data_IF_361687480779
#
_entry.id   IF_361687480779
#
_cell.length_a   1.000
_cell.length_b   1.000
_cell.length_c   1.000
_cell.angle_alpha   90.00
_cell.angle_beta   90.00
_cell.angle_gamma   90.00
#
_symmetry.space_group_name_H-M   'P 1'
#
loop_
_entity.id
_entity.type
_entity.pdbx_description
1 polymer ?
#
# COMPACT_ATOMS: atom_id res chain seq x y z
N UNK A 1 6.07 -1.83 -25.77
CA UNK A 1 6.81 -1.06 -25.77
C UNK A 1 7.35 -1.83 -24.23
N UNK A 2 8.62 -1.47 -24.03
CA UNK A 2 9.09 -2.09 -22.59
C UNK A 2 9.89 -0.63 -22.05
N UNK A 3 9.34 -0.20 -20.74
CA UNK A 3 9.54 0.67 -19.82
C UNK A 3 8.59 1.69 -19.14
N UNK A 4 8.58 2.42 -18.33
CA UNK A 4 7.63 3.07 -17.65
C UNK A 4 6.79 4.31 -18.48
N UNK A 5 5.77 4.42 -18.83
CA UNK A 5 4.93 5.21 -19.56
C UNK A 5 4.55 6.13 -19.25
N UNK A 6 4.41 7.21 -19.05
CA UNK A 6 3.89 8.42 -18.58
C UNK A 6 2.71 9.18 -19.21
N UNK A 7 1.21 9.06 -18.94
CA UNK A 7 0.31 9.98 -19.57
C UNK A 7 -0.15 10.81 -18.55
N UNK A 8 -0.45 11.78 -19.17
CA UNK A 8 -0.73 12.80 -18.32
C UNK A 8 -2.25 13.63 -19.26
N UNK A 9 -2.88 14.27 -18.15
CA UNK A 9 -4.15 14.66 -18.52
C UNK A 9 -4.59 15.55 -17.36
N UNK A 10 -5.51 16.57 -17.50
CA UNK A 10 -6.08 17.22 -16.54
C UNK A 10 -7.56 16.84 -16.80
N UNK A 11 -7.81 15.60 -17.38
CA UNK A 11 -9.31 14.90 -17.52
C UNK A 11 -9.23 13.40 -17.61
N UNK A 12 -9.43 13.12 -16.30
CA UNK A 12 -9.62 11.75 -16.26
C UNK A 12 -10.70 10.40 -16.88
N UNK A 13 -11.13 11.64 -17.83
CA UNK A 13 -12.41 10.67 -19.25
C UNK A 13 -11.24 10.32 -20.02
N UNK A 14 -10.34 11.19 -20.04
CA UNK A 14 -9.10 11.11 -21.27
C UNK A 14 -7.85 10.32 -20.82
N UNK A 15 -7.64 9.78 -19.62
CA UNK A 15 -6.90 9.39 -19.31
C UNK A 15 -7.34 7.16 -18.85
N UNK A 16 -8.77 7.61 -18.55
CA UNK A 16 -9.32 6.02 -18.92
C UNK A 16 -9.45 5.58 -20.14
N UNK A 17 -9.78 6.40 -21.30
CA UNK A 17 -10.01 6.28 -22.27
C UNK A 17 -8.79 5.28 -22.91
N UNK A 18 -7.53 6.11 -22.41
CA UNK A 18 -5.93 5.62 -22.93
C UNK A 18 -5.86 4.19 -22.06
N UNK A 19 -6.22 4.36 -20.78
CA UNK A 19 -6.51 3.18 -20.68
C UNK A 19 -6.86 1.87 -20.71
N UNK A 20 -8.68 2.18 -21.58
CA UNK A 20 -9.19 0.85 -22.05
C UNK A 20 -9.18 1.00 -23.52
N UNK A 21 -8.13 1.81 -24.38
CA UNK A 21 -7.92 0.91 -25.17
C UNK A 21 -6.06 0.22 -25.26
N UNK A 22 -5.28 0.64 -24.21
CA UNK A 22 -4.11 -0.47 -23.95
C UNK A 22 -4.90 -2.00 -23.36
N UNK A 23 -5.96 -1.68 -22.57
CA UNK A 23 -6.95 -3.02 -22.05
C UNK A 23 -7.21 -4.06 -23.11
N UNK A 24 -7.39 -3.49 -24.25
CA UNK A 24 -7.80 -4.13 -25.48
C UNK A 24 -6.76 -5.09 -25.99
N UNK A 25 -5.48 -5.44 -25.80
CA UNK A 25 -4.73 -5.82 -26.20
C UNK A 25 -3.56 -6.54 -24.67
N UNK A 26 -4.35 -7.63 -24.31
CA UNK A 26 -3.71 -7.76 -22.91
C UNK A 26 -2.21 -8.53 -23.35
N UNK A 27 -1.42 -7.98 -22.17
CA UNK A 27 0.11 -8.17 -22.54
C UNK A 27 0.69 -9.50 -21.85
N UNK A 28 -0.36 -10.15 -21.33
CA UNK A 28 0.12 -11.50 -19.91
C UNK A 28 -0.41 -12.73 -20.62
N UNK A 29 -0.33 -13.58 -20.18
CA UNK A 29 -0.89 -15.36 -20.25
C UNK A 29 -2.23 -15.07 -20.38
N UNK A 30 -2.78 -16.12 -20.80
CA UNK A 30 -4.35 -16.19 -20.89
C UNK A 30 -4.46 -16.34 -19.40
N UNK A 31 -5.92 -16.09 -19.07
CA UNK A 31 -6.52 -15.55 -17.53
C UNK A 31 -5.42 -14.83 -16.79
N UNK A 32 -3.81 -14.28 -16.96
CA UNK A 32 -3.95 -13.62 -15.82
C UNK A 32 -4.54 -12.50 -15.56
N UNK A 33 -4.79 -11.69 -14.87
CA UNK A 33 -5.78 -10.67 -14.36
C UNK A 33 -4.46 -9.11 -14.39
N UNK A 34 -4.96 -8.61 -15.11
CA UNK A 34 -4.89 -6.91 -15.30
C UNK A 34 -4.62 -6.30 -14.15
N UNK A 35 -3.83 -5.90 -13.87
CA UNK A 35 -3.54 -4.84 -12.55
C UNK A 35 -3.58 -3.39 -12.74
N UNK A 36 -4.36 -2.79 -12.30
CA UNK A 36 -4.69 -1.10 -11.52
C UNK A 36 -4.30 -0.30 -10.59
N UNK A 37 -3.77 -0.23 -10.31
CA UNK A 37 -3.24 0.85 -8.58
C UNK A 37 -4.81 1.90 -8.50
N UNK A 38 -5.06 1.83 -7.69
CA UNK A 38 -5.92 3.08 -7.65
C UNK A 38 -5.90 3.74 -5.99
N UNK A 39 -6.06 4.63 -6.07
CA UNK A 39 -6.08 5.66 -4.47
C UNK A 39 -7.39 5.53 -3.42
N UNK A 40 -8.29 4.34 -4.27
CA UNK A 40 -9.84 4.68 -3.19
C UNK A 40 -10.54 3.92 -4.03
N UNK A 41 -11.41 3.11 -3.29
CA UNK A 41 -12.91 2.63 -3.49
C UNK A 41 -13.23 3.24 -4.76
N UNK A 42 -13.46 4.40 -4.16
CA UNK A 42 -14.21 5.40 -5.42
C UNK A 42 -14.24 5.16 -6.66
N UNK A 43 -12.17 5.19 -6.78
CA UNK A 43 -11.75 4.93 -7.70
C UNK A 43 -11.48 3.64 -8.84
N UNK A 44 -11.71 3.31 -7.93
CA UNK A 44 -11.67 1.49 -8.42
C UNK A 44 -13.40 1.01 -9.02
N UNK A 45 -14.58 1.66 -8.54
CA UNK A 45 -15.68 1.75 -8.92
C UNK A 45 -15.56 2.19 -10.00
N UNK A 46 -15.41 3.79 -10.16
CA UNK A 46 -15.34 4.95 -11.55
C UNK A 46 -14.68 4.12 -12.41
N UNK A 47 -13.58 3.63 -12.25
CA UNK A 47 -12.93 2.96 -13.32
C UNK A 47 -13.00 1.77 -14.10
N UNK A 48 -13.82 0.94 -12.78
CA UNK A 48 -14.34 -0.16 -13.34
C UNK A 48 -15.42 -0.31 -14.35
N UNK A 49 -16.34 0.80 -14.34
CA UNK A 49 -17.80 1.06 -14.66
C UNK A 49 -16.99 2.03 -16.22
N UNK A 50 -16.17 2.62 -16.08
CA UNK A 50 -15.90 3.35 -17.89
C UNK A 50 -15.44 2.48 -18.51
N UNK A 51 -14.29 1.25 -17.68
CA UNK A 51 -13.84 0.45 -18.56
C UNK A 51 -14.99 -0.64 -19.49
N UNK A 52 -15.73 -0.86 -18.49
CA UNK A 52 -17.36 -1.31 -18.95
C UNK A 52 -17.72 -0.71 -19.69
N UNK A 53 -17.91 0.06 -19.77
CA UNK A 53 -18.81 1.08 -21.33
C UNK A 53 -17.87 1.42 -22.24
N UNK A 54 -16.41 1.23 -22.05
CA UNK A 54 -15.71 1.58 -23.08
C UNK A 54 -15.38 0.41 -24.11
N UNK A 55 -15.36 -0.70 -23.12
CA UNK A 55 -14.77 -2.38 -23.99
C UNK A 55 -15.72 -2.82 -23.74
N UNK A 56 -17.38 -2.60 -23.18
CA UNK A 56 -18.78 -3.66 -23.16
C UNK A 56 -18.19 -4.73 -21.78
N UNK A 57 -17.09 -4.85 -21.46
CA UNK A 57 -16.74 -5.66 -20.27
C UNK A 57 -15.93 -4.93 -19.81
N UNK A 58 -16.25 -4.85 -17.99
CA UNK A 58 -15.05 -4.98 -17.19
C UNK A 58 -14.88 -6.28 -16.12
N UNK A 59 -13.90 -6.65 -16.50
CA UNK A 59 -13.55 -8.45 -15.95
C UNK A 59 -12.09 -8.93 -15.82
N UNK A 60 -12.03 -9.66 -15.05
CA UNK A 60 -10.32 -10.21 -14.77
C UNK A 60 -9.87 -8.96 -14.20
N UNK A 61 -9.72 -7.71 -13.25
CA UNK A 61 -8.60 -6.80 -13.44
C UNK A 61 -8.79 -6.63 -11.57
N UNK A 62 -7.38 -6.49 -10.82
CA UNK A 62 -7.22 -6.21 -9.61
C UNK A 62 -6.76 -4.53 -9.45
N UNK A 63 -7.50 -4.32 -8.46
CA UNK A 63 -7.02 -2.96 -7.95
C UNK A 63 -6.73 -2.69 -6.77
N UNK A 64 -5.35 -2.90 -6.61
CA UNK A 64 -4.76 -2.97 -5.03
C UNK A 64 -4.60 -1.41 -4.92
N UNK A 65 -3.96 -0.76 -3.84
CA UNK A 65 -3.86 0.16 -3.50
C UNK A 65 -1.83 0.02 -3.62
N UNK A 66 -1.75 1.75 -3.29
CA UNK A 66 -0.24 1.62 -3.41
C UNK A 66 0.64 1.01 -2.48
N UNK A 67 0.58 1.00 -1.19
CA UNK A 67 0.99 -0.12 -0.40
C UNK A 67 1.00 -1.52 -0.82
N UNK A 68 -0.40 -1.82 -0.73
CA UNK A 68 -0.73 -3.52 -1.56
C UNK A 68 0.13 -3.67 -2.29
N UNK A 69 0.14 -3.14 -3.15
CA UNK A 69 1.01 -3.71 -4.52
C UNK A 69 2.51 -3.47 -4.28
N UNK A 70 2.85 -2.34 -3.65
CA UNK A 70 4.49 -2.10 -3.12
C UNK A 70 4.76 -3.85 -2.50
N UNK A 71 3.69 -4.08 -1.29
CA UNK A 71 4.20 -5.15 -1.06
C UNK A 71 4.17 -6.48 -1.53
N UNK A 72 3.17 -6.31 -2.34
CA UNK A 72 3.07 -8.02 -2.83
C UNK A 72 4.27 -7.75 -4.18
N UNK A 73 4.40 -6.83 -4.61
CA UNK A 73 6.02 -6.95 -5.72
C UNK A 73 7.01 -6.84 -5.03
N UNK A 74 7.45 -6.22 -3.85
CA UNK A 74 8.48 -6.25 -3.49
C UNK A 74 8.66 -8.37 -2.85
N UNK A 75 7.52 -8.94 -2.16
CA UNK A 75 7.48 -10.44 -1.88
C UNK A 75 7.75 -11.24 -3.28
N UNK A 76 7.25 -10.49 -4.04
CA UNK A 76 7.25 -11.44 -5.65
C UNK A 76 8.67 -11.61 -5.93
N UNK A 77 9.84 -10.29 -5.88
CA UNK A 77 11.20 -9.93 -6.06
C UNK A 77 12.00 -10.53 -5.07
N UNK A 78 11.89 -11.11 -4.00
CA UNK A 78 12.32 -11.33 -2.61
C UNK A 78 11.67 -12.17 -1.97
N UNK A 79 11.49 -13.43 -1.90
CA UNK A 79 10.78 -14.49 -1.45
C UNK A 79 11.54 -15.17 -0.51
N UNK A 80 12.61 -14.87 0.23
CA UNK A 80 13.80 -15.34 0.97
C UNK A 80 13.15 -14.12 2.25
N UNK A 81 12.17 -12.87 2.22
CA UNK A 81 11.85 -11.95 3.14
C UNK A 81 10.60 -13.03 4.03
N UNK A 82 10.72 -12.96 5.52
CA UNK A 82 9.69 -13.27 6.27
C UNK A 82 8.69 -12.90 5.66
N UNK A 83 7.33 -13.52 6.35
CA UNK A 83 6.02 -13.09 6.08
C UNK A 83 5.85 -11.94 6.35
N UNK A 84 6.14 -11.52 7.41
CA UNK A 84 5.74 -10.75 8.79
C UNK A 84 6.82 -9.47 8.45
N UNK A 85 6.99 -8.23 8.32
CA UNK A 85 7.84 -7.54 8.19
C UNK A 85 8.36 -7.46 9.97
N UNK A 86 9.22 -7.06 10.70
CA UNK A 86 9.83 -6.66 12.18
C UNK A 86 9.65 -5.50 12.48
N UNK A 87 8.77 -4.86 11.19
CA UNK A 87 8.66 -3.53 11.62
C UNK A 87 7.25 -3.19 11.10
N UNK A 88 6.18 -4.09 11.50
CA UNK A 88 4.57 -3.78 11.18
C UNK A 88 4.38 -3.47 12.76
N UNK A 89 3.16 -2.49 12.59
CA UNK A 89 3.30 -1.55 14.15
C UNK A 89 2.79 -2.45 14.55
N UNK A 90 2.22 -3.10 15.27
CA UNK A 90 1.71 -3.94 16.32
C UNK A 90 3.28 -4.19 16.37
N UNK A 91 4.19 -5.23 16.25
CA UNK A 91 5.01 -5.25 16.56
C UNK A 91 6.31 -4.84 16.98
N UNK A 92 6.35 -3.40 16.44
CA UNK A 92 7.55 -2.62 16.59
C UNK A 92 6.82 -1.77 17.79
N UNK A 93 5.87 -1.81 18.20
CA UNK A 93 5.15 -0.82 19.51
C UNK A 93 6.15 -1.87 20.96
N UNK A 94 5.50 -3.18 20.83
CA UNK A 94 6.26 -3.95 22.11
C UNK A 94 7.93 -3.70 21.79
N UNK A 95 8.28 -3.43 20.81
CA UNK A 95 9.79 -3.67 20.26
C UNK A 95 10.47 -2.12 20.95
N UNK A 96 9.62 -1.13 20.37
CA UNK A 96 10.22 0.16 21.15
C UNK A 96 9.96 -0.12 22.78
N UNK A 97 8.81 -0.39 23.21
CA UNK A 97 8.65 -0.21 24.77
C UNK A 97 9.51 -1.15 25.45
N UNK A 98 10.33 -2.29 24.98
CA UNK A 98 10.76 -2.77 25.44
C UNK A 98 12.49 -2.14 25.74
N UNK A 99 12.79 -1.83 24.61
CA UNK A 99 14.00 -0.43 24.38
C UNK A 99 14.06 0.68 25.00
N UNK A 100 12.49 1.39 25.13
CA UNK A 100 12.43 1.98 26.21
C UNK A 100 12.52 1.93 27.54
N UNK A 101 12.35 0.70 28.10
CA UNK A 101 12.62 0.38 29.15
C UNK A 101 13.70 0.21 29.53
N UNK A 102 14.70 -0.29 28.88
CA UNK A 102 16.00 -0.37 29.07
C UNK A 102 17.14 0.95 29.29
N UNK A 103 16.04 1.83 28.34
CA UNK A 103 17.60 2.85 28.28
C UNK A 103 16.43 4.14 28.97
N UNK A 104 15.44 4.20 29.40
CA UNK A 104 14.90 5.63 29.98
C UNK A 104 15.36 6.45 31.08
N UNK A 105 16.47 5.47 32.17
CA UNK A 105 17.26 6.04 32.75
C UNK A 105 18.67 7.25 31.94
N UNK A 106 18.71 7.21 30.96
CA UNK A 106 19.85 7.83 30.17
C UNK A 106 19.12 9.16 30.21
N UNK A 107 20.36 10.02 29.65
CA UNK A 107 19.79 11.54 29.80
C UNK A 107 18.81 11.98 28.36
N UNK A 108 19.16 11.09 27.52
CA UNK A 108 18.79 11.35 26.18
C UNK A 108 17.46 11.13 25.98
N UNK A 109 16.48 10.58 27.30
CA UNK A 109 15.07 10.44 27.07
C UNK A 109 14.74 10.76 28.98
N UNK A 110 15.25 11.79 29.43
CA UNK A 110 14.45 13.30 30.06
C UNK A 110 13.50 13.35 29.76
N UNK A 111 13.14 13.79 28.54
CA UNK A 111 11.77 14.21 28.12
C UNK A 111 10.60 13.19 28.56
N UNK A 112 11.18 11.75 27.68
CA UNK A 112 10.01 10.96 28.13
C UNK A 112 9.86 9.99 29.36
N UNK A 113 10.63 10.05 30.34
CA UNK A 113 10.89 10.02 31.56
C UNK A 113 9.73 11.13 32.48
N UNK A 114 9.94 12.10 32.31
CA UNK A 114 8.79 13.26 32.68
C UNK A 114 7.44 12.81 32.41
N UNK A 115 7.20 12.63 31.34
CA UNK A 115 6.16 12.04 30.80
C UNK A 115 5.35 10.98 31.13
N UNK A 116 5.96 10.02 31.40
CA UNK A 116 6.00 8.95 32.44
C UNK A 116 5.42 8.51 33.63
N UNK A 117 6.35 9.95 34.21
CA UNK A 117 6.27 9.71 35.82
C UNK A 117 5.30 10.68 36.09
N UNK A 118 4.59 11.60 35.42
CA UNK A 118 3.62 12.57 35.50
C UNK A 118 2.25 11.72 35.54
N UNK A 119 2.55 10.49 35.07
CA UNK A 119 0.95 9.93 34.67
C UNK A 119 1.37 8.80 35.69
N UNK A 120 0.74 8.37 36.62
CA UNK A 120 0.22 7.50 37.58
C UNK A 120 -0.92 6.05 37.70
N UNK A 121 -1.02 6.53 36.03
CA UNK A 121 -2.06 5.18 35.46
C UNK A 121 -0.93 3.93 35.02
N UNK A 122 -0.93 3.24 35.34
CA UNK A 122 0.06 2.01 35.39
C UNK A 122 -0.26 0.70 33.58
N UNK A 123 -1.09 1.95 32.91
CA UNK A 123 -1.50 1.15 31.25
C UNK A 123 -0.92 2.02 30.43
N UNK A 124 0.25 2.42 30.67
CA UNK A 124 0.93 3.40 29.36
C UNK A 124 1.86 2.17 28.89
N UNK A 125 2.07 0.95 28.93
CA UNK A 125 2.63 0.33 28.34
C UNK A 125 1.99 -0.92 27.72
N UNK A 126 0.61 -0.43 26.98
CA UNK A 126 -0.44 -1.26 26.72
C UNK A 126 -0.95 -0.43 25.91
#
# INVERSE_FOLDING_TARGET
>A
MAGLVIITSNRMDVLVGHLAELLRRPAGPPLSPETIVVQSRGMERWVAMELARLNGISANLRFPFPNAFLESTFRALRPDLPERSGFEPDLLAFRIMARVQERIGQPEFAPLRRFLDRDHRAAKFY
#
